data_IF_698017898665
#
_entry.id   IF_698017898665
#
_cell.length_a   1.000
_cell.length_b   1.000
_cell.length_c   1.000
_cell.angle_alpha   90.00
_cell.angle_beta   90.00
_cell.angle_gamma   90.00
#
_symmetry.space_group_name_H-M   'P 1'
#
loop_
_entity.id
_entity.type
_entity.pdbx_description
1 polymer ?
#
# COMPACT_ATOMS: atom_id res chain seq x y z
N UNK A 1 -7.34 6.24 0.56
CA UNK A 1 -7.91 7.28 0.27
C UNK A 1 -8.14 8.28 1.34
N UNK A 2 -8.15 7.62 2.70
CA UNK A 2 -8.51 8.80 4.05
C UNK A 2 -7.94 8.91 4.67
N UNK A 3 -6.20 9.01 4.19
CA UNK A 3 -4.91 9.33 5.02
C UNK A 3 -4.64 10.26 4.73
N UNK A 4 -3.07 11.33 4.89
CA UNK A 4 -2.95 12.83 4.40
C UNK A 4 -1.75 12.05 3.58
N UNK A 5 -1.51 11.13 3.00
CA UNK A 5 -0.82 10.59 2.16
C UNK A 5 -1.08 10.51 0.88
N UNK A 6 -0.68 11.18 -0.36
CA UNK A 6 -1.17 10.70 -1.99
C UNK A 6 0.09 9.57 -1.98
N UNK A 7 -0.77 8.55 -1.62
CA UNK A 7 0.17 7.10 -2.11
C UNK A 7 0.03 7.17 -4.15
N UNK A 8 -0.57 7.66 -4.72
CA UNK A 8 0.09 7.51 -6.08
C UNK A 8 1.29 8.75 -6.49
N UNK A 9 1.23 9.50 -5.95
CA UNK A 9 1.89 10.70 -5.78
C UNK A 9 3.93 9.86 -5.29
N UNK A 10 3.54 8.83 -3.96
CA UNK A 10 4.86 8.37 -3.68
C UNK A 10 5.05 7.09 -4.47
N UNK A 11 4.25 6.75 -5.46
CA UNK A 11 4.66 5.27 -6.14
C UNK A 11 5.07 6.18 -7.46
N UNK A 12 4.56 7.24 -7.79
CA UNK A 12 5.19 7.69 -9.10
C UNK A 12 6.73 7.81 -8.47
N UNK A 13 7.15 9.14 -7.34
CA UNK A 13 8.87 9.27 -6.91
C UNK A 13 9.27 8.23 -6.53
N UNK A 14 8.73 6.82 -5.69
CA UNK A 14 9.60 5.58 -5.90
C UNK A 14 10.10 4.96 -7.20
N UNK A 15 9.13 5.02 -8.33
CA UNK A 15 9.27 4.73 -9.55
C UNK A 15 10.60 5.35 -10.65
N UNK A 16 10.08 7.30 -10.26
CA UNK A 16 11.08 7.98 -10.65
C UNK A 16 12.66 7.71 -10.26
N UNK A 17 12.58 7.82 -9.07
CA UNK A 17 14.55 7.46 -8.17
C UNK A 17 14.86 5.99 -8.49
N UNK A 18 14.50 5.37 -9.26
CA UNK A 18 14.87 3.62 -9.70
C UNK A 18 14.76 2.91 -8.28
N UNK A 19 13.52 3.05 -7.25
CA UNK A 19 13.79 2.14 -6.30
C UNK A 19 13.60 0.82 -6.62
N UNK A 20 14.54 -0.57 -6.08
CA UNK A 20 14.10 -1.44 -6.60
C UNK A 20 13.90 -2.33 -5.42
N UNK A 21 13.60 -1.97 -4.46
CA UNK A 21 13.13 -2.62 -3.16
C UNK A 21 12.09 -3.30 -2.94
N UNK A 22 11.96 -4.14 -1.55
CA UNK A 22 10.36 -4.39 -0.97
C UNK A 22 9.54 -2.94 -0.67
N UNK A 23 8.44 -3.26 -0.75
CA UNK A 23 7.52 -1.84 -0.26
C UNK A 23 6.34 -3.02 0.89
N UNK A 24 6.61 -2.40 1.81
CA UNK A 24 5.67 -3.74 2.83
C UNK A 24 4.70 -2.85 3.51
N UNK A 25 3.37 -2.82 3.98
CA UNK A 25 2.41 -2.38 4.51
C UNK A 25 2.75 -2.31 5.99
N UNK A 26 2.67 -1.01 6.13
CA UNK A 26 2.85 -1.19 7.82
C UNK A 26 1.46 -1.43 8.87
N UNK A 27 1.11 -0.21 9.52
CA UNK A 27 -0.11 -0.32 10.13
C UNK A 27 -1.71 -0.03 9.53
N UNK A 28 -2.24 -1.30 9.42
CA UNK A 28 -3.83 -1.18 9.24
C UNK A 28 -4.83 -0.55 10.62
N UNK A 29 -5.99 -0.28 9.93
CA UNK A 29 -7.52 0.13 11.00
C UNK A 29 -7.62 -1.44 11.72
N UNK A 30 -8.04 -1.60 13.09
CA UNK A 30 -8.54 -2.86 13.56
C UNK A 30 -9.84 -3.06 12.98
N UNK A 31 -9.95 -4.07 12.03
CA UNK A 31 -10.81 -4.38 11.38
C UNK A 31 -11.88 -5.51 12.48
N UNK A 32 -13.33 -5.30 12.33
CA UNK A 32 -14.30 -5.87 12.70
C UNK A 32 -14.23 -7.46 12.60
N UNK A 33 -14.40 -8.67 13.19
CA UNK A 33 -14.23 -9.69 12.73
C UNK A 33 -12.74 -10.40 12.24
N UNK A 34 -11.64 -9.68 12.16
CA UNK A 34 -10.62 -9.87 12.07
C UNK A 34 -9.44 -10.66 12.91
N UNK A 35 -9.15 -11.28 12.51
CA UNK A 35 -7.47 -12.09 13.24
C UNK A 35 -6.63 -11.11 14.22
N UNK A 36 -6.29 -11.38 15.08
CA UNK A 36 -5.27 -10.43 15.99
C UNK A 36 -4.11 -10.13 15.45
N UNK A 37 -4.05 -10.40 13.99
CA UNK A 37 -2.95 -10.22 13.25
C UNK A 37 -3.14 -9.12 12.14
N UNK A 38 -4.27 -8.94 11.96
CA UNK A 38 -5.06 -8.21 11.38
C UNK A 38 -4.72 -8.52 9.71
N UNK A 39 -5.27 -9.53 9.52
CA UNK A 39 -4.94 -10.68 8.50
C UNK A 39 -5.78 -9.43 7.03
N UNK A 40 -6.97 -9.51 7.57
CA UNK A 40 -7.98 -8.35 6.24
C UNK A 40 -7.54 -6.90 6.09
N UNK A 41 -7.44 -6.44 7.05
CA UNK A 41 -6.54 -4.76 6.85
C UNK A 41 -5.51 -5.11 5.92
N UNK A 42 -4.12 -5.95 6.63
CA UNK A 42 -2.97 -6.03 5.95
C UNK A 42 -3.38 -6.37 4.34
N UNK A 43 -4.33 -7.22 4.03
CA UNK A 43 -4.57 -8.03 2.44
C UNK A 43 -5.05 -6.99 2.21
N UNK A 44 -5.52 -6.02 2.39
CA UNK A 44 -6.76 -4.53 1.56
C UNK A 44 -5.22 -3.79 1.21
N UNK A 45 -4.50 -3.22 2.23
CA UNK A 45 -3.31 -2.36 1.79
C UNK A 45 -2.45 -3.40 0.69
N UNK A 46 -1.82 -4.14 0.75
CA UNK A 46 -1.18 -4.84 0.20
C UNK A 46 -1.94 -4.92 -1.37
N UNK A 47 -3.18 -5.14 -1.43
CA UNK A 47 -3.73 -5.23 -2.43
C UNK A 47 -4.25 -3.65 -3.15
N UNK A 48 -4.02 -2.79 -2.80
CA UNK A 48 -4.31 -1.10 -3.01
C UNK A 48 -2.94 -1.05 -3.89
N UNK A 49 -1.52 -1.17 -3.10
CA UNK A 49 -0.26 -1.29 -2.95
C UNK A 49 0.37 -1.16 -4.73
N UNK A 50 -0.48 -3.09 -4.80
CA UNK A 50 0.48 -3.61 -5.87
C UNK A 50 -0.54 -3.15 -7.20
N UNK A 51 -1.60 -2.67 -6.83
CA UNK A 51 -2.51 -1.49 -7.52
C UNK A 51 -1.94 -0.33 -8.33
N UNK A 52 -1.44 0.41 -7.35
CA UNK A 52 -0.72 1.72 -7.52
C UNK A 52 0.60 1.11 -7.92
N UNK A 53 1.34 0.34 -7.87
CA UNK A 53 2.76 -0.15 -8.39
C UNK A 53 2.49 -0.45 -9.87
N UNK A 54 1.05 -0.72 -10.31
CA UNK A 54 1.00 -1.83 -11.70
C UNK A 54 0.78 -0.06 -12.49
N UNK A 55 -0.14 0.71 -11.76
CA UNK A 55 -1.12 1.44 -12.40
C UNK A 55 0.38 2.55 -12.60
N UNK A 56 1.46 2.71 -12.13
CA UNK A 56 2.49 3.44 -12.41
C UNK A 56 4.05 3.10 -13.23
N UNK A 57 3.71 1.66 -13.59
CA UNK A 57 4.23 0.95 -14.41
C UNK A 57 4.17 0.66 -16.15
N UNK A 58 2.29 1.44 -16.34
CA UNK A 58 2.08 1.51 -17.50
C UNK A 58 2.64 2.08 -17.92
#
# INVERSE_FOLDING_TARGET
DEGDIDMLQAMRTYKEVGYQGPIVSDHTPRVEGDTPWGHIGRTFSHGYMRGLVHAVNV
#
